data_IF_458248205778
#
_entry.id   IF_458248205778
#
_cell.length_a   1.000
_cell.length_b   1.000
_cell.length_c   1.000
_cell.angle_alpha   90.00
_cell.angle_beta   90.00
_cell.angle_gamma   90.00
#
_symmetry.space_group_name_H-M   'P 1'
#
loop_
_entity.id
_entity.type
_entity.pdbx_description
1 polymer ?
#
# COMPACT_ATOMS: atom_id res chain seq x y z
N UNK A 1 31.72 -2.50 -13.81
CA UNK A 1 31.66 -3.94 -13.64
C UNK A 1 31.68 -3.86 -12.26
N UNK A 2 29.89 -3.31 -11.68
CA UNK A 2 29.85 -3.48 -10.27
C UNK A 2 28.67 -4.81 -9.82
N UNK A 3 28.91 -5.92 -9.21
CA UNK A 3 28.13 -6.39 -8.38
C UNK A 3 27.28 -6.69 -7.31
N UNK A 4 26.19 -5.28 -7.92
CA UNK A 4 24.97 -5.76 -7.00
C UNK A 4 24.63 -6.96 -7.53
N UNK A 5 24.78 -8.45 -7.33
CA UNK A 5 24.10 -9.50 -6.83
C UNK A 5 23.82 -9.14 -5.13
N UNK A 6 22.88 -8.49 -4.80
CA UNK A 6 22.19 -8.58 -3.62
C UNK A 6 21.33 -9.97 -3.72
N UNK A 7 22.27 -11.46 -2.88
CA UNK A 7 21.30 -12.56 -2.47
C UNK A 7 20.23 -11.98 -2.29
N UNK A 8 19.09 -12.34 -2.55
CA UNK A 8 17.46 -12.62 -2.27
C UNK A 8 17.40 -12.90 -0.53
N UNK A 9 17.65 -12.04 0.16
CA UNK A 9 17.69 -12.19 1.25
C UNK A 9 17.03 -13.43 1.94
N UNK A 10 17.71 -14.70 2.86
CA UNK A 10 16.63 -15.90 2.96
C UNK A 10 14.93 -15.27 3.60
N UNK A 11 14.41 -15.18 3.31
CA UNK A 11 12.79 -14.46 3.55
C UNK A 11 12.18 -16.00 4.35
N UNK A 12 12.45 -16.11 5.66
CA UNK A 12 11.47 -16.92 6.07
C UNK A 12 9.93 -16.70 6.02
N UNK A 13 9.13 -18.01 5.78
CA UNK A 13 7.60 -17.46 5.81
C UNK A 13 7.11 -17.04 6.79
N UNK A 14 7.66 -16.82 7.81
CA UNK A 14 7.08 -15.61 8.64
C UNK A 14 7.55 -13.98 8.70
N UNK A 15 8.70 -13.99 7.80
CA UNK A 15 8.84 -12.50 7.69
C UNK A 15 8.34 -12.32 6.31
N UNK A 16 7.32 -13.18 5.77
CA UNK A 16 7.00 -13.20 4.38
C UNK A 16 5.37 -12.88 4.55
N UNK A 17 5.13 -13.66 5.99
CA UNK A 17 2.91 -13.32 6.75
C UNK A 17 3.69 -11.87 7.34
N UNK A 18 4.53 -11.45 7.92
CA UNK A 18 4.68 -9.92 8.64
C UNK A 18 3.87 -9.15 7.69
N UNK A 19 4.94 -9.11 6.22
CA UNK A 19 4.90 -8.32 5.14
C UNK A 19 3.18 -8.24 4.65
N UNK A 20 1.99 -9.06 5.12
CA UNK A 20 0.91 -9.54 4.34
C UNK A 20 0.20 -9.15 5.89
N UNK A 21 -0.30 -8.18 6.15
CA UNK A 21 -1.08 -7.53 7.16
C UNK A 21 -2.39 -8.75 7.64
N UNK A 22 -3.24 -8.66 6.58
CA UNK A 22 -4.24 -9.88 6.25
C UNK A 22 -4.03 -11.04 6.90
N UNK A 23 -2.72 -11.75 6.31
CA UNK A 23 -2.80 -13.02 6.87
C UNK A 23 -1.96 -13.12 8.42
N UNK A 24 -1.54 -12.11 9.16
CA UNK A 24 -1.33 -12.07 10.65
C UNK A 24 -2.15 -12.63 11.09
N UNK A 25 -3.37 -12.20 11.04
CA UNK A 25 -4.85 -12.75 12.20
C UNK A 25 -5.66 -13.70 11.83
N UNK A 26 -5.52 -13.86 10.32
CA UNK A 26 -6.45 -14.55 9.29
C UNK A 26 -5.78 -16.02 8.30
N UNK A 27 -5.87 -17.06 8.11
CA UNK A 27 -5.84 -18.05 7.85
C UNK A 27 -6.59 -18.01 6.36
N UNK A 28 -5.65 -17.18 5.24
CA UNK A 28 -6.44 -16.65 4.21
C UNK A 28 -5.95 -17.63 3.02
N UNK A 29 -7.50 -17.97 2.65
CA UNK A 29 -6.95 -18.95 1.01
C UNK A 29 -7.57 -18.97 -0.23
N UNK A 30 -7.83 -17.52 -0.25
CA UNK A 30 -8.26 -16.98 -1.83
C UNK A 30 -7.42 -16.50 -2.49
N UNK A 31 -6.16 -16.76 -2.25
CA UNK A 31 -5.00 -15.94 -3.03
C UNK A 31 -5.33 -15.82 -4.51
N UNK A 32 -6.03 -16.65 -5.38
CA UNK A 32 -6.25 -16.77 -6.57
C UNK A 32 -7.23 -15.65 -7.42
N UNK A 33 -8.18 -15.37 -6.48
CA UNK A 33 -8.97 -14.00 -6.85
C UNK A 33 -8.84 -12.73 -6.12
N UNK A 34 -8.52 -12.51 -5.66
CA UNK A 34 -7.65 -11.45 -4.47
C UNK A 34 -7.00 -11.73 -3.15
N UNK A 35 -5.54 -11.79 -4.33
CA UNK A 35 -3.96 -12.00 -3.26
C UNK A 35 -4.17 -10.52 -2.35
N UNK A 36 -4.14 -10.98 -1.09
CA UNK A 36 -3.70 -9.97 -0.24
C UNK A 36 -1.58 -8.96 -0.79
N UNK A 37 -2.59 -7.77 -0.99
CA UNK A 37 -0.96 -6.84 -1.34
C UNK A 37 -0.13 -6.49 0.04
N UNK A 38 1.41 -6.95 0.20
CA UNK A 38 2.45 -6.71 0.95
C UNK A 38 1.99 -4.92 1.01
N UNK A 39 2.51 -5.06 2.35
CA UNK A 39 2.67 -3.43 2.54
C UNK A 39 3.55 -2.51 2.00
N UNK A 40 4.51 -2.73 1.88
CA UNK A 40 5.55 -2.04 0.59
C UNK A 40 5.03 -1.98 -0.46
N UNK A 41 3.98 -3.29 -1.26
CA UNK A 41 3.18 -2.85 -2.23
C UNK A 41 2.44 -0.99 -2.07
N UNK A 42 1.40 -1.32 -1.13
CA UNK A 42 0.01 -0.57 -0.09
C UNK A 42 1.10 1.13 -0.62
N UNK A 43 1.85 0.96 0.00
CA UNK A 43 2.73 2.29 0.48
C UNK A 43 3.07 2.80 -1.06
N UNK A 44 3.40 1.98 -2.05
CA UNK A 44 3.74 2.55 -3.55
C UNK A 44 2.52 2.98 -3.74
N UNK A 45 1.29 2.13 -3.56
CA UNK A 45 0.20 2.50 -4.65
C UNK A 45 -0.18 4.09 -3.90
N UNK A 46 0.28 4.17 -3.03
CA UNK A 46 -0.72 5.42 -2.35
C UNK A 46 0.02 6.36 -2.53
N UNK A 47 1.65 6.28 -2.53
CA UNK A 47 2.37 7.47 -3.14
C UNK A 47 1.85 7.90 -4.53
N UNK A 48 1.99 6.79 -5.62
CA UNK A 48 1.49 6.64 -7.02
C UNK A 48 0.26 7.75 -7.14
N UNK A 49 -0.91 7.60 -6.15
CA UNK A 49 -1.86 7.75 -5.79
C UNK A 49 -1.88 9.50 -6.01
N UNK A 50 -1.49 9.58 -4.64
CA UNK A 50 -0.98 11.08 -4.27
C UNK A 50 -0.11 11.93 -5.26
N UNK A 51 0.67 11.50 -5.99
CA UNK A 51 1.30 12.18 -7.12
C UNK A 51 0.39 12.17 -8.21
N UNK A 52 -0.13 11.63 -8.73
CA UNK A 52 -1.20 11.05 -9.24
C UNK A 52 -2.06 12.66 -9.38
N UNK A 53 -2.80 12.42 -8.30
CA UNK A 53 -4.08 13.31 -7.81
C UNK A 53 -3.48 14.88 -7.58
N UNK A 54 -2.51 14.76 -6.98
CA UNK A 54 -1.86 16.38 -7.09
C UNK A 54 -1.78 17.30 -7.76
N UNK A 55 -1.52 16.92 -8.92
CA UNK A 55 -1.91 17.75 -10.58
C UNK A 55 -3.20 17.71 -10.68
N UNK A 56 -4.29 16.83 -10.61
CA UNK A 56 -5.40 16.85 -10.49
C UNK A 56 -6.11 17.40 -9.59
N UNK A 57 -5.87 18.03 -8.45
CA UNK A 57 -6.14 18.92 -7.79
C UNK A 57 -5.51 20.38 -8.13
N UNK A 58 -4.39 20.61 -8.62
CA UNK A 58 -3.53 21.80 -8.73
C UNK A 58 -4.38 22.19 -10.22
N UNK A 59 -4.69 21.48 -11.16
CA UNK A 59 -5.14 21.35 -12.46
C UNK A 59 -6.47 22.06 -12.58
N UNK A 60 -7.43 21.51 -11.44
CA UNK A 60 -8.72 20.84 -11.73
C UNK A 60 -9.37 21.27 -10.58
N UNK A 61 -9.22 22.33 -9.56
CA UNK A 61 -9.79 22.61 -8.34
C UNK A 61 -11.44 22.75 -8.07
N UNK A 62 -12.41 22.37 -8.26
CA UNK A 62 -13.60 21.99 -7.86
C UNK A 62 -13.72 20.87 -6.89
N UNK A 63 -14.58 20.94 -6.08
CA UNK A 63 -14.74 20.88 -4.50
C UNK A 63 -15.15 19.53 -4.74
N UNK A 64 -15.37 18.40 -5.42
CA UNK A 64 -14.83 16.61 -5.46
C UNK A 64 -13.97 16.55 -5.35
N UNK A 65 -13.25 16.61 -5.95
CA UNK A 65 -11.67 16.19 -6.46
C UNK A 65 -10.86 16.22 -5.02
N UNK A 66 -10.89 17.51 -4.30
CA UNK A 66 -10.59 17.42 -2.88
C UNK A 66 -10.76 16.72 -1.45
N UNK A 67 -12.19 16.61 -1.73
CA UNK A 67 -13.08 15.87 -0.75
C UNK A 67 -12.97 14.47 -0.99
N UNK A 68 -12.88 14.00 -1.73
CA UNK A 68 -12.32 12.52 -1.98
C UNK A 68 -11.06 12.95 -1.37
N UNK A 69 -9.74 13.15 -1.58
CA UNK A 69 -8.34 12.82 -1.47
C UNK A 69 -8.35 13.13 0.05
N UNK A 70 -8.97 13.97 0.63
CA UNK A 70 -8.95 14.79 2.33
C UNK A 70 -9.95 13.15 2.80
N UNK A 71 -11.26 12.17 2.15
CA UNK A 71 -11.20 11.41 2.93
C UNK A 71 -11.01 10.37 2.64
N UNK A 72 -9.91 9.78 1.80
CA UNK A 72 -8.95 8.50 1.36
C UNK A 72 -7.84 9.04 2.67
N UNK A 73 -7.30 9.87 3.20
CA UNK A 73 -6.39 10.51 3.62
C UNK A 73 -6.70 9.99 5.53
N UNK A 74 -7.80 10.84 5.54
CA UNK A 74 -8.41 10.33 6.84
C UNK A 74 -8.77 9.11 7.11
N UNK A 75 -9.12 8.23 5.91
CA UNK A 75 -9.41 6.57 5.82
C UNK A 75 -7.99 5.72 6.23
N UNK A 76 -6.75 6.44 5.55
CA UNK A 76 -5.74 5.92 5.99
C UNK A 76 -5.03 6.52 7.15
N UNK A 77 -5.15 7.40 7.70
CA UNK A 77 -4.64 7.57 8.98
C UNK A 77 -5.57 6.76 10.31
N UNK A 78 -6.59 6.92 10.13
CA UNK A 78 -7.39 5.80 10.93
C UNK A 78 -6.92 4.32 11.01
N UNK A 79 -6.53 3.60 9.78
CA UNK A 79 -6.14 2.33 9.43
C UNK A 79 -4.86 2.31 10.16
N UNK A 80 -4.15 3.47 10.72
CA UNK A 80 -2.56 3.48 10.99
C UNK A 80 -2.95 3.50 12.57
N UNK A 81 -3.97 3.95 12.71
CA UNK A 81 -3.96 4.60 14.62
C UNK A 81 -5.06 3.00 15.03
N UNK A 82 -4.93 2.00 14.04
CA UNK A 82 -5.97 0.98 13.94
C UNK A 82 -4.82 -0.32 14.29
N UNK A 83 -3.73 -0.46 14.08
CA UNK A 83 -2.41 -0.68 13.90
C UNK A 83 -1.67 -0.70 15.06
#
# INVERSE_FOLDING_TARGET
MNRDRSEPAIRTMAQLRADLPLTQTYAYFQTGTFAPVPESTQRVMAEALRKENALIIAIRAKEPGLAFYQRAEAARQRLADLL
#
